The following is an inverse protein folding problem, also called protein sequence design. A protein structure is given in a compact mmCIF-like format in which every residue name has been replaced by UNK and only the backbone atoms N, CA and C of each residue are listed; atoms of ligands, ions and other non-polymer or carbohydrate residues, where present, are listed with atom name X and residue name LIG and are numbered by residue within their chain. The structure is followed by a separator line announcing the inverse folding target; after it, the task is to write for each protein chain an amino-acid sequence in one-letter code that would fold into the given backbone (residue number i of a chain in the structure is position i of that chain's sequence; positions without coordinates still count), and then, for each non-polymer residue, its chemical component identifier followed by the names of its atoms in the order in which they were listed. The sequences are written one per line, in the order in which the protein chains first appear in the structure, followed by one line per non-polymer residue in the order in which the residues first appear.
data_IF_396639628319
#
_entry.id   IF_396639628319
#
_cell.length_a   1.000
_cell.length_b   1.000
_cell.length_c   1.000
_cell.angle_alpha   90.00
_cell.angle_beta   90.00
_cell.angle_gamma   90.00
#
_symmetry.space_group_name_H-M   'P 1'
#
loop_
_entity.id
_entity.type
_entity.pdbx_description
1 polymer ?
#
# COMPACT_ATOMS: atom_id res chain seq x y z
N UNK A 1 -2.57 53.57 -13.06
CA UNK A 1 -1.16 52.59 -12.82
C UNK A 1 -1.40 51.79 -11.94
N UNK A 2 -2.56 51.84 -11.13
CA UNK A 2 -3.00 50.82 -9.78
C UNK A 2 -2.85 49.10 -10.43
N UNK A 3 -3.55 48.98 -11.89
CA UNK A 3 -4.31 47.55 -11.57
C UNK A 3 -3.23 46.69 -12.02
N UNK A 4 -1.95 47.29 -13.17
CA UNK A 4 -0.97 46.25 -13.55
C UNK A 4 -0.44 45.40 -12.70
N UNK A 5 -0.22 46.61 -11.53
CA UNK A 5 0.70 46.05 -10.18
C UNK A 5 0.28 44.84 -9.62
N UNK A 6 -1.33 44.77 -9.31
CA UNK A 6 -1.99 43.93 -9.18
C UNK A 6 -1.72 42.37 -9.52
N UNK A 7 -2.21 42.73 -10.89
CA UNK A 7 -1.98 41.68 -11.94
C UNK A 7 -0.87 40.63 -11.83
N UNK A 8 0.63 41.81 -11.48
CA UNK A 8 1.78 40.96 -11.92
C UNK A 8 1.85 40.10 -10.61
N UNK A 9 1.78 41.08 -9.23
CA UNK A 9 1.78 40.39 -8.17
C UNK A 9 1.11 39.10 -7.65
N UNK A 10 0.30 39.24 -8.10
CA UNK A 10 -1.00 37.60 -8.57
C UNK A 10 -0.53 36.70 -9.39
N UNK A 11 0.62 36.91 -10.45
CA UNK A 11 0.37 35.87 -11.49
C UNK A 11 2.32 35.32 -10.80
N UNK A 12 3.22 36.18 -9.88
CA UNK A 12 4.23 36.22 -9.36
C UNK A 12 3.46 34.89 -8.00
N UNK A 13 2.55 35.34 -7.26
CA UNK A 13 1.79 33.99 -6.34
C UNK A 13 1.61 33.15 -6.86
N UNK A 14 1.02 32.68 -8.11
CA UNK A 14 0.60 31.73 -9.13
C UNK A 14 1.78 30.95 -9.50
N UNK A 15 2.94 31.29 -9.75
CA UNK A 15 3.75 31.05 -10.01
C UNK A 15 4.90 30.73 -8.94
N UNK A 16 5.35 31.16 -8.39
CA UNK A 16 5.63 30.31 -6.72
C UNK A 16 4.79 28.99 -6.46
N UNK A 17 3.74 29.04 -6.32
CA UNK A 17 2.54 28.23 -6.02
C UNK A 17 2.66 27.09 -6.81
N UNK A 18 3.03 27.35 -8.34
CA UNK A 18 2.68 26.06 -9.27
C UNK A 18 4.70 25.28 -8.90
N UNK A 19 5.44 26.16 -8.72
CA UNK A 19 7.15 25.48 -8.29
C UNK A 19 7.13 25.15 -7.42
N UNK A 20 6.26 24.91 -5.98
CA UNK A 20 6.77 24.09 -5.01
C UNK A 20 5.61 22.80 -5.28
N UNK A 21 4.41 22.47 -5.91
CA UNK A 21 3.67 21.56 -6.53
C UNK A 21 4.77 20.91 -7.19
N UNK A 22 5.86 20.97 -8.19
CA UNK A 22 6.59 20.34 -8.30
C UNK A 22 7.91 19.76 -7.82
N UNK A 23 7.85 19.64 -6.89
CA UNK A 23 9.28 19.51 -6.12
C UNK A 23 9.44 18.04 -5.05
N UNK A 24 7.55 17.31 -5.15
CA UNK A 24 7.99 15.97 -4.68
C UNK A 24 8.76 14.82 -5.31
N UNK A 25 9.16 14.72 -5.72
CA UNK A 25 10.35 13.44 -6.08
C UNK A 25 9.57 12.40 -4.73
N UNK A 26 8.60 11.54 -4.38
CA UNK A 26 7.82 10.35 -3.69
C UNK A 26 9.01 9.40 -3.81
N UNK A 27 10.27 8.75 -4.48
CA UNK A 27 10.79 7.92 -4.49
C UNK A 27 12.25 8.40 -3.78
N UNK A 28 12.46 9.31 -3.15
CA UNK A 28 13.93 10.07 -2.45
C UNK A 28 13.71 9.20 -1.45
N UNK A 29 14.77 8.74 -0.92
CA UNK A 29 14.69 7.89 0.60
C UNK A 29 14.90 9.50 1.78
N UNK A 30 14.20 10.29 2.13
CA UNK A 30 14.60 11.44 3.36
C UNK A 30 13.59 11.31 4.50
N UNK A 31 14.15 11.78 5.27
CA UNK A 31 12.72 11.09 6.53
C UNK A 31 11.18 11.55 6.31
N UNK A 32 11.10 12.82 5.58
CA UNK A 32 9.45 12.83 5.15
C UNK A 32 9.13 11.95 4.29
N UNK A 33 9.78 11.62 3.38
CA UNK A 33 9.23 10.56 2.07
C UNK A 33 9.12 9.18 2.99
N UNK A 34 9.63 8.81 4.09
CA UNK A 34 9.84 7.61 4.90
C UNK A 34 8.38 7.94 5.20
N UNK A 35 8.42 9.01 5.87
CA UNK A 35 7.34 8.99 7.06
C UNK A 35 5.84 8.71 5.93
N UNK A 36 5.67 9.89 5.31
CA UNK A 36 4.64 9.91 4.38
C UNK A 36 4.39 8.19 3.82
N UNK A 37 5.60 7.59 3.26
CA UNK A 37 5.18 6.10 2.64
C UNK A 37 4.62 5.43 3.51
N UNK A 38 5.06 5.43 4.89
CA UNK A 38 4.52 4.59 6.12
C UNK A 38 3.20 4.98 6.53
N UNK A 39 3.09 5.95 6.58
CA UNK A 39 1.75 6.41 6.94
C UNK A 39 0.76 5.86 6.13
N UNK A 40 0.91 6.02 4.71
CA UNK A 40 -0.13 6.06 3.44
C UNK A 40 -0.15 4.10 3.79
N UNK A 41 0.98 3.28 3.81
CA UNK A 41 1.02 2.11 3.10
C UNK A 41 -0.03 1.34 4.24
N UNK A 42 0.43 2.36 6.11
CA UNK A 42 -0.33 1.69 7.22
C UNK A 42 -1.78 1.88 7.17
N UNK A 43 -2.13 2.86 7.33
CA UNK A 43 -3.68 3.00 7.13
C UNK A 43 -4.53 3.41 5.95
N UNK A 44 -4.26 3.27 5.06
CA UNK A 44 -4.59 3.13 3.47
C UNK A 44 -4.61 1.94 3.10
N UNK A 45 -3.26 1.41 2.72
CA UNK A 45 -3.29 0.38 1.68
C UNK A 45 -3.35 -1.00 2.66
N UNK A 46 -2.60 -1.16 4.17
CA UNK A 46 -2.51 -2.38 4.70
C UNK A 46 -4.10 -2.60 5.46
N UNK A 47 -4.56 -1.43 5.83
CA UNK A 47 -5.79 -1.71 6.65
C UNK A 47 -6.63 -1.76 5.65
N UNK A 48 -7.21 -1.53 4.42
CA UNK A 48 -7.70 -2.23 3.47
C UNK A 48 -7.87 -3.38 3.29
N UNK A 49 -6.67 -3.74 3.10
CA UNK A 49 -5.98 -5.17 2.51
C UNK A 49 -6.52 -6.11 3.90
N UNK A 50 -6.25 -5.28 4.94
CA UNK A 50 -6.48 -6.48 6.29
C UNK A 50 -8.17 -6.91 6.56
N UNK A 51 -8.77 -5.80 6.16
CA UNK A 51 -10.18 -5.87 6.11
C UNK A 51 -11.40 -6.51 5.39
N UNK A 52 -10.74 -6.55 4.15
CA UNK A 52 -10.86 -7.94 3.01
C UNK A 52 -10.15 -8.92 2.98
N UNK A 53 -9.11 -9.38 3.46
CA UNK A 53 -8.83 -10.42 4.07
C UNK A 53 -9.71 -10.98 5.32
N UNK A 54 -10.06 -10.33 6.22
CA UNK A 54 -10.97 -10.58 7.34
C UNK A 54 -12.30 -10.70 7.11
N UNK A 55 -13.27 -9.86 5.90
CA UNK A 55 -14.35 -10.37 5.15
C UNK A 55 -13.94 -11.90 4.70
N UNK A 56 -13.20 -12.03 3.58
CA UNK A 56 -13.00 -12.97 2.87
C UNK A 56 -12.66 -14.43 3.88
N UNK A 57 -12.32 -13.97 5.00
CA UNK A 57 -12.34 -15.39 5.52
C UNK A 57 -13.62 -15.37 6.41
N UNK A 58 -14.15 -14.69 6.96
CA UNK A 58 -15.60 -14.18 7.71
C UNK A 58 -16.92 -15.50 6.60
N UNK A 59 -16.98 -14.38 5.12
CA UNK A 59 -17.61 -15.35 4.29
C UNK A 59 -17.37 -16.80 3.93
N UNK A 60 -15.99 -17.61 4.27
CA UNK A 60 -15.36 -18.44 4.03
C UNK A 60 -16.62 -19.33 5.28
N UNK A 61 -15.82 -18.98 6.40
CA UNK A 61 -16.69 -19.45 7.92
C UNK A 61 -18.03 -19.70 7.57
N UNK A 62 -18.53 -18.72 7.44
CA UNK A 62 -20.28 -18.56 7.22
C UNK A 62 -20.76 -19.55 6.08
N UNK A 63 -20.26 -19.04 4.84
CA UNK A 63 -20.43 -19.77 3.88
C UNK A 63 -20.20 -21.68 3.63
N UNK A 64 -19.46 -22.34 4.32
CA UNK A 64 -18.95 -23.51 4.37
C UNK A 64 -19.96 -24.08 5.13
N UNK A 65 -21.27 -25.59 4.97
CA UNK A 65 -21.80 -26.23 5.07
C UNK A 65 -21.41 -27.50 4.95
N UNK A 66 -21.23 -28.12 6.41
CA UNK A 66 -20.48 -29.23 6.25
C UNK A 66 -21.38 -30.10 6.00
N UNK A 67 -21.35 -31.36 5.03
CA UNK A 67 -22.04 -32.53 5.21
C UNK A 67 -21.48 -33.78 5.84
N UNK A 68 -22.51 -34.40 6.93
CA UNK A 68 -22.13 -35.18 7.34
C UNK A 68 -22.17 -36.78 6.88
N UNK A 69 -22.85 -36.97 5.83
CA UNK A 69 -22.84 -37.82 5.34
C UNK A 69 -21.47 -38.10 4.68
N UNK A 70 -20.71 -37.59 4.55
CA UNK A 70 -19.47 -37.48 3.66
C UNK A 70 -18.30 -37.77 5.02
N UNK A 71 -16.95 -38.45 4.58
CA UNK A 71 -15.69 -37.91 5.81
C UNK A 71 -15.31 -36.52 5.93
N UNK A 72 -15.74 -36.15 7.18
CA UNK A 72 -15.32 -34.36 7.06
C UNK A 72 -13.56 -34.13 6.88
N UNK A 73 -13.53 -33.25 6.27
CA UNK A 73 -12.46 -32.94 6.07
C UNK A 73 -11.27 -32.29 7.22
N UNK A 74 -10.44 -32.16 7.48
CA UNK A 74 -9.64 -32.04 9.16
C UNK A 74 -9.88 -30.35 8.78
N UNK A 75 -9.79 -29.66 7.70
CA UNK A 75 -10.29 -28.63 7.37
C UNK A 75 -11.04 -27.85 6.09
N UNK A 76 -12.18 -27.54 7.23
CA UNK A 76 -13.38 -27.07 6.40
C UNK A 76 -12.50 -26.01 5.09
N UNK A 77 -12.39 -25.17 5.64
CA UNK A 77 -11.32 -24.35 4.28
C UNK A 77 -11.05 -24.60 2.91
N UNK A 78 -10.02 -26.22 3.00
CA UNK A 78 -9.85 -26.97 2.10
C UNK A 78 -10.43 -27.58 1.16
N UNK A 79 -11.93 -28.02 1.36
CA UNK A 79 -12.96 -28.11 0.57
C UNK A 79 -12.73 -27.92 -1.32
N UNK A 80 -13.07 -28.42 -2.18
CA UNK A 80 -13.38 -28.04 -2.95
C UNK A 80 -14.34 -26.87 -2.92
N UNK A 81 -15.62 -27.34 -2.52
CA UNK A 81 -17.16 -26.41 -2.89
C UNK A 81 -16.67 -25.14 -2.07
N UNK A 82 -15.40 -25.06 -1.43
CA UNK A 82 -15.53 -23.60 -0.56
C UNK A 82 -14.08 -22.93 -1.60
N UNK A 83 -13.97 -23.46 -2.22
CA UNK A 83 -12.86 -22.70 -3.08
C UNK A 83 -13.29 -20.93 -3.64
N UNK A 84 -14.29 -21.14 -3.88
CA UNK A 84 -15.14 -19.91 -4.87
C UNK A 84 -15.44 -19.00 -3.21
N UNK A 85 -15.64 -19.36 -2.48
CA UNK A 85 -16.22 -18.57 -1.07
C UNK A 85 -15.14 -17.28 -0.81
N UNK A 86 -15.53 -16.51 -0.76
CA UNK A 86 -14.78 -15.24 -0.29
C UNK A 86 -13.87 -14.58 -1.47
N UNK A 87 -13.47 -15.67 -2.37
CA UNK A 87 -12.49 -15.07 -3.39
C UNK A 87 -12.55 -13.87 -3.84
N UNK A 88 -13.01 -13.02 -4.82
CA UNK A 88 -13.43 -11.55 -4.40
C UNK A 88 -12.61 -10.31 -3.26
N UNK A 89 -13.00 -10.98 -2.26
CA UNK A 89 -12.52 -10.02 -1.11
C UNK A 89 -10.84 -10.93 -0.43
N UNK A 90 -10.56 -11.96 -1.08
CA UNK A 90 -9.06 -12.36 -1.10
C UNK A 90 -8.35 -11.78 -1.98
N UNK A 91 -8.75 -11.75 -3.15
CA UNK A 91 -8.33 -10.98 -4.92
C UNK A 91 -7.97 -9.57 -4.62
N UNK A 92 -8.93 -8.60 -3.24
CA UNK A 92 -8.65 -7.31 -3.09
C UNK A 92 -7.90 -7.57 -1.86
N UNK A 93 -7.69 -8.44 -0.94
CA UNK A 93 -6.29 -8.04 -0.58
C UNK A 93 -4.97 -8.03 -1.01
N UNK A 94 -4.85 -9.20 -1.70
CA UNK A 94 -4.05 -9.51 -2.79
C UNK A 94 -3.64 -8.28 -3.14
N UNK A 95 -4.61 -8.11 -3.91
CA UNK A 95 -3.87 -6.91 -4.91
C UNK A 95 -4.02 -5.26 -3.70
N UNK A 96 -4.54 -5.28 -2.38
CA UNK A 96 -3.88 -3.96 -2.08
C UNK A 96 -2.18 -4.44 -1.27
N UNK A 97 -2.43 -5.60 -1.33
CA UNK A 97 -0.57 -6.11 -0.70
C UNK A 97 0.49 -5.67 -1.47
N UNK A 98 0.16 -6.06 -2.81
CA UNK A 98 1.04 -5.76 -4.06
C UNK A 98 0.94 -4.01 -3.88
N UNK A 99 -0.10 -3.50 -4.63
CA UNK A 99 0.12 -1.78 -4.58
C UNK A 99 1.16 -1.55 -3.36
N UNK A 100 0.71 -1.95 -1.96
CA UNK A 100 1.77 -1.26 -0.61
C UNK A 100 2.91 -1.66 -1.08
N UNK A 101 3.41 -2.68 -1.89
CA UNK A 101 4.79 -3.30 -1.81
C UNK A 101 5.35 -2.31 -2.83
N UNK A 102 4.56 -2.42 -4.30
CA UNK A 102 4.79 -1.62 -5.22
C UNK A 102 4.72 0.06 -5.22
N UNK A 103 4.02 0.87 -4.67
CA UNK A 103 4.64 1.95 -3.76
C UNK A 103 5.25 2.81 -3.13
N UNK A 104 4.73 1.84 -2.15
CA UNK A 104 5.25 2.32 -0.77
C UNK A 104 6.57 1.64 -0.44
N UNK A 105 7.14 0.66 -1.24
CA UNK A 105 8.59 0.42 -0.57
C UNK A 105 9.48 1.42 -1.41
N UNK A 106 10.68 1.95 -0.30
CA UNK A 106 11.45 2.97 -0.61
C UNK A 106 12.88 2.07 -1.22
N UNK A 107 13.28 1.77 -2.29
CA UNK A 107 14.25 0.82 -2.43
C UNK A 107 15.72 1.78 -2.49
N UNK A 108 15.64 3.15 -2.83
CA UNK A 108 16.76 3.49 -2.82
C UNK A 108 17.48 3.65 -1.40
N UNK A 109 18.84 4.15 -1.27
CA UNK A 109 19.74 4.20 -0.06
C UNK A 109 19.68 5.20 0.69
N UNK A 110 18.96 6.00 2.23
CA UNK A 110 19.03 6.82 2.73
C UNK A 110 20.29 8.13 2.26
N UNK A 111 19.56 9.04 1.96
CA UNK A 111 20.54 10.28 2.36
C UNK A 111 21.69 10.25 3.12
N UNK A 112 21.69 10.24 4.37
CA UNK A 112 22.67 10.18 5.47
C UNK A 112 23.43 9.18 5.16
N UNK A 113 23.13 8.15 4.37
CA UNK A 113 24.23 6.90 4.41
C UNK A 113 25.07 6.55 3.36
N UNK A 114 25.43 7.46 3.17
CA UNK A 114 25.98 7.95 1.58
C UNK A 114 27.70 7.37 1.83
N UNK A 115 28.05 7.11 2.32
CA UNK A 115 29.38 6.77 3.13
C UNK A 115 29.53 5.24 3.92
N UNK A 116 28.15 4.82 4.18
CA UNK A 116 27.83 3.04 4.42
C UNK A 116 28.44 2.36 3.30
N UNK A 117 29.45 1.45 2.73
CA UNK A 117 29.69 0.37 1.95
C UNK A 117 28.82 -0.84 2.00
N UNK A 118 28.13 -0.85 1.18
CA UNK A 118 26.95 -1.66 1.27
C UNK A 118 27.64 -2.51 2.45
N UNK A 119 27.23 -3.08 3.12
CA UNK A 119 26.61 -4.28 3.42
C UNK A 119 25.93 -4.71 3.47
N UNK A 120 25.55 -5.58 2.32
CA UNK A 120 24.79 -6.41 1.40
C UNK A 120 23.52 -6.73 2.94
N UNK A 121 22.55 -6.44 2.54
CA UNK A 121 21.72 -6.83 3.47
C UNK A 121 21.23 -7.86 2.66
N UNK A 122 21.79 -8.97 2.52
CA UNK A 122 20.96 -9.97 1.80
C UNK A 122 20.29 -10.64 2.92
N UNK A 123 19.30 -9.99 2.93
CA UNK A 123 17.69 -11.18 3.22
C UNK A 123 18.18 -12.62 2.14
N UNK A 124 18.36 -13.17 3.02
CA UNK A 124 18.42 -14.67 2.90
C UNK A 124 17.10 -15.52 3.23
N UNK A 125 16.59 -15.00 2.02
CA UNK A 125 15.34 -15.63 1.61
C UNK A 125 15.85 -17.08 2.13
N UNK A 126 14.77 -18.21 2.95
CA UNK A 126 14.85 -19.12 3.47
C UNK A 126 14.61 -19.64 2.02
#
# INVERSE_FOLDING_TARGET
MKTGTKAVFVLLLLFAAFSVLSSCSTQKNTAGSRWWHSFNARYNTYFNGSQAFIEGSKEKEYGHSDNFTEQLPLYPASSKKSKDIGKQNFERAVTKSEKAIKRHSIKRRPVWDKKRKATSFLISNP
#
